data_IF_099823242975
#
_entry.id   IF_099823242975
#
_cell.length_a   1.000
_cell.length_b   1.000
_cell.length_c   1.000
_cell.angle_alpha   90.00
_cell.angle_beta   90.00
_cell.angle_gamma   90.00
#
_symmetry.space_group_name_H-M   'P 1'
#
loop_
_entity.id
_entity.type
_entity.pdbx_description
1 polymer ?
#
# COMPACT_ATOMS: atom_id res chain seq x y z
N UNK A 1 6.58 -4.95 4.74
CA UNK A 1 6.65 -3.44 3.94
C UNK A 1 7.27 -3.46 2.95
N UNK A 2 7.01 -3.09 1.68
CA UNK A 2 8.34 -2.99 0.79
C UNK A 2 8.28 -1.54 0.23
N UNK A 3 9.51 -0.89 0.74
CA UNK A 3 9.71 0.91 0.69
C UNK A 3 10.15 0.79 -1.17
N UNK A 4 9.71 1.60 -2.13
CA UNK A 4 9.36 1.72 -3.38
C UNK A 4 10.86 2.70 -3.32
N UNK A 5 12.02 2.07 -3.23
CA UNK A 5 13.40 3.08 -2.91
C UNK A 5 14.27 2.73 -4.46
N UNK A 6 14.35 1.55 -5.29
CA UNK A 6 14.82 0.92 -6.28
C UNK A 6 16.01 2.19 -6.91
N UNK A 7 15.83 3.46 -7.09
CA UNK A 7 16.77 4.55 -7.25
C UNK A 7 17.71 4.85 -6.12
N UNK A 8 17.85 4.32 -5.10
CA UNK A 8 18.73 4.53 -3.75
C UNK A 8 19.69 3.32 -4.03
N UNK A 9 18.58 1.80 -3.92
CA UNK A 9 19.81 0.68 -3.68
C UNK A 9 20.39 0.66 -5.31
N UNK A 10 19.97 1.13 -6.07
CA UNK A 10 20.66 1.48 -7.65
C UNK A 10 22.24 1.62 -7.50
N UNK A 11 21.83 3.56 -6.87
CA UNK A 11 23.20 4.32 -6.56
C UNK A 11 24.16 3.70 -5.52
N UNK A 12 23.73 2.65 -5.04
CA UNK A 12 24.34 2.13 -3.94
C UNK A 12 25.11 0.87 -4.68
N UNK A 13 24.40 0.43 -6.03
CA UNK A 13 25.15 -0.35 -6.34
C UNK A 13 24.50 -1.51 -6.16
N UNK A 14 23.53 -2.16 -4.87
CA UNK A 14 23.34 -3.01 -4.42
C UNK A 14 22.28 -3.82 -5.64
N UNK A 15 21.62 -3.00 -6.47
CA UNK A 15 21.00 -3.40 -7.68
C UNK A 15 21.39 -2.81 -8.80
N UNK A 16 21.01 -3.81 -9.85
CA UNK A 16 21.37 -3.50 -11.07
C UNK A 16 20.19 -3.20 -12.10
N UNK A 17 19.36 -3.88 -12.08
CA UNK A 17 18.17 -3.37 -12.35
C UNK A 17 16.59 -3.35 -11.68
N UNK A 18 14.95 -3.10 -11.98
CA UNK A 18 13.82 -3.85 -11.06
C UNK A 18 14.02 -5.14 -10.85
N UNK A 19 14.00 -5.47 -12.20
CA UNK A 19 14.27 -7.66 -11.70
C UNK A 19 14.96 -7.64 -10.25
N UNK A 20 16.19 -7.04 -10.07
CA UNK A 20 16.56 -8.45 -9.14
C UNK A 20 15.95 -7.20 -7.80
N UNK A 21 15.10 -6.30 -7.67
CA UNK A 21 14.82 -5.64 -6.70
C UNK A 21 13.25 -6.92 -6.27
N UNK A 22 12.31 -7.55 -7.66
CA UNK A 22 11.76 -8.35 -7.53
C UNK A 22 12.32 -9.98 -7.52
N UNK A 23 12.95 -10.33 -7.79
CA UNK A 23 13.69 -11.11 -7.09
C UNK A 23 14.11 -11.32 -6.01
N UNK A 24 14.50 -10.72 -5.54
CA UNK A 24 15.29 -10.57 -3.72
C UNK A 24 13.74 -10.72 -2.87
N UNK A 25 12.38 -10.13 -3.62
CA UNK A 25 11.08 -10.13 -2.80
C UNK A 25 10.54 -11.55 -3.10
N UNK A 26 10.30 -11.77 -3.98
CA UNK A 26 9.47 -12.89 -4.57
C UNK A 26 9.88 -14.06 -4.75
N UNK A 27 10.66 -14.31 -5.85
CA UNK A 27 11.93 -15.96 -5.31
C UNK A 27 12.18 -16.25 -4.48
N UNK A 28 12.79 -16.07 -2.63
CA UNK A 28 12.91 -16.82 -2.28
C UNK A 28 11.19 -17.41 -1.71
N UNK A 29 9.65 -16.66 -2.02
CA UNK A 29 8.56 -16.94 -1.50
C UNK A 29 7.98 -18.04 -2.32
N UNK A 30 8.35 -18.25 -3.33
CA UNK A 30 8.28 -19.20 -4.11
C UNK A 30 8.71 -20.18 -3.92
N UNK A 31 10.27 -20.28 -3.51
CA UNK A 31 10.76 -21.43 -3.04
C UNK A 31 10.29 -22.45 -1.70
N UNK A 32 10.52 -21.39 -0.70
CA UNK A 32 9.86 -21.94 0.40
C UNK A 32 8.62 -22.17 0.04
N UNK A 33 6.90 -21.95 -0.82
CA UNK A 33 5.98 -21.83 -1.14
C UNK A 33 6.10 -23.72 -1.52
N UNK A 34 6.94 -23.81 -2.80
CA UNK A 34 7.69 -24.70 -3.10
C UNK A 34 8.07 -25.93 -2.90
N UNK A 35 8.95 -25.87 -1.86
CA UNK A 35 9.77 -26.75 -0.35
C UNK A 35 9.92 -25.67 0.89
N UNK A 36 9.03 -26.27 1.81
CA UNK A 36 8.83 -25.60 2.95
C UNK A 36 10.35 -25.54 3.78
N UNK A 37 10.96 -27.16 3.36
CA UNK A 37 12.04 -27.20 4.02
C UNK A 37 13.19 -26.54 3.43
N UNK A 38 13.43 -25.79 2.56
CA UNK A 38 14.16 -24.82 1.88
C UNK A 38 14.61 -23.56 2.60
N UNK A 39 13.67 -23.10 3.41
CA UNK A 39 13.41 -22.03 4.16
C UNK A 39 12.32 -22.23 5.41
N UNK A 40 12.91 -23.14 6.45
CA UNK A 40 11.71 -23.74 7.52
C UNK A 40 11.17 -22.57 8.12
N UNK A 41 12.03 -21.39 8.67
CA UNK A 41 11.70 -20.60 9.69
C UNK A 41 10.69 -19.31 8.52
N UNK A 42 11.40 -19.33 7.33
CA UNK A 42 10.54 -18.45 6.49
C UNK A 42 8.56 -19.02 6.27
N UNK A 43 8.63 -20.45 6.14
CA UNK A 43 7.79 -20.58 6.29
C UNK A 43 6.64 -20.82 7.37
N UNK A 44 7.28 -20.73 8.85
CA UNK A 44 6.36 -20.39 10.07
C UNK A 44 5.97 -19.08 9.87
N UNK A 45 6.93 -18.17 9.91
CA UNK A 45 6.66 -16.98 9.85
C UNK A 45 5.32 -16.67 8.27
N UNK A 46 5.73 -17.12 7.38
CA UNK A 46 4.97 -16.58 6.91
C UNK A 46 3.01 -17.05 6.57
N UNK A 47 2.68 -18.14 7.86
CA UNK A 47 1.71 -18.56 8.46
C UNK A 47 1.20 -17.46 9.31
N UNK A 48 1.80 -16.09 9.53
CA UNK A 48 1.11 -15.12 10.04
C UNK A 48 0.69 -13.51 9.57
N UNK A 49 1.55 -13.94 8.10
CA UNK A 49 1.50 -12.75 6.92
C UNK A 49 0.71 -12.84 6.79
N UNK A 50 -0.21 -11.64 6.88
CA UNK A 50 -1.44 -11.83 6.14
C UNK A 50 -1.81 -10.35 4.79
N UNK A 51 -0.54 -9.49 4.74
CA UNK A 51 -0.23 -8.84 3.86
C UNK A 51 0.61 -8.16 3.03
N UNK A 52 0.74 -7.62 2.21
CA UNK A 52 2.06 -6.58 1.48
C UNK A 52 1.34 -5.54 1.29
N UNK A 53 2.03 -4.93 1.25
CA UNK A 53 2.04 -3.38 1.57
C UNK A 53 3.35 -2.31 1.10
N UNK A 54 3.47 -1.39 0.41
CA UNK A 54 3.63 -1.01 -0.70
C UNK A 54 4.05 0.74 0.27
N UNK A 55 5.24 1.10 0.17
CA UNK A 55 5.89 2.42 1.07
C UNK A 55 6.45 3.37 0.35
N UNK A 56 6.19 4.79 0.53
CA UNK A 56 7.53 5.09 0.17
C UNK A 56 6.49 6.80 0.66
N UNK A 57 7.25 7.96 0.22
CA UNK A 57 6.77 9.39 0.43
C UNK A 57 6.08 9.55 -1.16
N UNK A 58 4.27 9.84 -1.36
CA UNK A 58 3.99 9.87 -2.16
C UNK A 58 4.47 11.27 -2.73
N UNK A 59 4.41 12.19 -2.70
CA UNK A 59 4.66 13.75 -2.80
C UNK A 59 5.65 13.76 -3.68
N UNK A 60 6.39 13.07 -4.34
CA UNK A 60 7.80 12.63 -4.73
C UNK A 60 7.47 13.07 -6.34
N UNK A 61 7.99 13.76 -7.36
CA UNK A 61 7.31 13.33 -8.53
C UNK A 61 8.11 12.50 -9.70
N UNK A 62 6.80 11.71 -9.71
CA UNK A 62 7.24 10.39 -10.84
C UNK A 62 6.67 10.68 -12.24
N UNK A 63 7.20 10.47 -13.09
CA UNK A 63 6.79 10.00 -14.48
C UNK A 63 5.68 9.07 -14.81
N UNK A 64 4.16 9.32 -15.11
CA UNK A 64 3.56 8.91 -15.58
C UNK A 64 3.34 7.31 -16.40
N UNK A 65 3.42 6.38 -16.46
CA UNK A 65 4.05 5.34 -17.29
C UNK A 65 2.73 5.50 -18.52
N UNK A 66 3.95 5.27 -19.90
CA UNK A 66 3.30 4.55 -20.69
C UNK A 66 2.83 3.40 -21.31
N UNK A 67 2.32 2.94 -22.59
CA UNK A 67 2.17 1.97 -22.94
C UNK A 67 3.37 0.93 -23.46
N UNK A 68 4.39 2.03 -23.63
CA UNK A 68 6.05 0.99 -23.56
C UNK A 68 6.73 1.38 -22.54
N UNK A 69 6.47 0.94 -21.71
CA UNK A 69 6.98 0.87 -20.69
C UNK A 69 8.14 -0.10 -20.59
N UNK A 70 9.30 0.04 -20.23
CA UNK A 70 10.71 -1.07 -20.45
C UNK A 70 10.47 -2.38 -19.51
N UNK A 71 10.47 -3.21 -19.52
CA UNK A 71 10.46 -4.38 -19.03
C UNK A 71 11.43 -4.67 -17.25
N UNK A 72 10.86 -5.02 -16.08
CA UNK A 72 11.91 -4.92 -15.06
C UNK A 72 13.24 -5.19 -15.06
N UNK A 73 13.77 -6.13 -16.10
CA UNK A 73 14.72 -6.63 -16.51
C UNK A 73 15.70 -5.75 -17.55
N UNK A 74 14.90 -4.54 -17.95
CA UNK A 74 15.24 -3.50 -18.98
C UNK A 74 15.91 -2.19 -18.40
N UNK A 75 14.40 -2.16 -17.16
CA UNK A 75 14.48 -0.63 -16.26
C UNK A 75 16.02 -0.73 -15.30
N UNK A 76 17.37 -0.38 -15.95
CA UNK A 76 18.50 -0.15 -15.32
C UNK A 76 19.22 0.87 -15.17
N UNK A 77 18.04 1.94 -15.46
CA UNK A 77 18.48 3.45 -15.66
C UNK A 77 18.36 3.54 -14.17
N UNK A 78 18.47 4.89 -13.29
CA UNK A 78 18.79 5.31 -12.29
C UNK A 78 17.74 6.15 -11.45
N UNK A 79 16.49 6.16 -12.41
CA UNK A 79 14.89 6.75 -11.78
C UNK A 79 14.32 5.53 -11.27
N UNK A 80 13.66 6.11 -9.91
CA UNK A 80 12.58 5.30 -9.20
C UNK A 80 11.71 4.99 -10.54
N UNK A 81 11.36 3.71 -10.61
CA UNK A 81 9.84 3.27 -11.27
C UNK A 81 8.52 3.88 -11.10
N UNK A 82 7.75 4.73 -11.95
CA UNK A 82 6.43 5.02 -11.03
C UNK A 82 5.19 4.16 -10.12
N UNK A 83 4.92 4.73 -9.34
CA UNK A 83 3.86 3.77 -8.26
C UNK A 83 3.18 2.67 -9.30
N UNK A 84 2.36 2.94 -10.41
CA UNK A 84 1.57 2.43 -10.83
C UNK A 84 2.40 0.77 -11.53
N UNK A 85 3.97 1.07 -11.82
CA UNK A 85 4.58 0.00 -12.18
C UNK A 85 4.93 -0.63 -11.17
N UNK A 86 5.49 -0.24 -10.10
CA UNK A 86 5.36 -1.38 -8.52
C UNK A 86 4.65 -1.77 -8.26
N UNK A 87 3.63 -1.43 -8.46
CA UNK A 87 1.91 -1.95 -7.93
C UNK A 87 1.87 -3.36 -8.62
N UNK A 88 1.59 -2.80 -10.24
CA UNK A 88 1.56 -3.82 -11.12
C UNK A 88 2.13 -5.03 -11.11
N UNK A 89 3.93 -5.40 -11.17
CA UNK A 89 4.71 -6.03 -10.89
C UNK A 89 4.54 -6.57 -9.41
N UNK A 90 4.34 -5.73 -8.28
CA UNK A 90 4.35 -6.70 -6.96
C UNK A 90 2.66 -7.11 -7.10
N UNK A 91 1.95 -6.71 -7.29
CA UNK A 91 0.26 -7.77 -8.15
C UNK A 91 1.11 -8.81 -8.79
N UNK A 92 1.38 -8.84 -10.19
CA UNK A 92 1.39 -10.04 -10.83
C UNK A 92 1.94 -10.78 -10.11
N UNK A 93 3.37 -10.96 -9.45
CA UNK A 93 3.85 -12.14 -8.61
C UNK A 93 2.84 -12.25 -7.57
N UNK A 94 2.04 -11.29 -6.81
CA UNK A 94 1.84 -11.95 -6.08
C UNK A 94 0.53 -12.34 -6.11
N UNK A 95 -0.01 -12.30 -7.21
CA UNK A 95 -1.15 -12.85 -7.46
C UNK A 95 -0.75 -14.69 -7.51
N UNK A 96 0.64 -14.99 -8.43
CA UNK A 96 1.16 -15.89 -9.03
C UNK A 96 1.41 -16.85 -7.89
N UNK A 97 2.13 -16.23 -7.14
CA UNK A 97 2.43 -16.75 -6.16
C UNK A 97 1.56 -17.53 -4.98
N UNK A 98 0.04 -16.66 -4.57
CA UNK A 98 -1.23 -16.50 -3.79
C UNK A 98 -1.73 -17.69 -4.77
N UNK A 99 -1.72 -18.09 -5.59
CA UNK A 99 -2.33 -19.39 -6.73
C UNK A 99 -2.17 -20.50 -6.57
N UNK A 100 -0.19 -20.64 -6.12
CA UNK A 100 0.41 -21.67 -5.93
C UNK A 100 0.82 -22.06 -4.25
N UNK A 101 0.06 -21.05 -3.25
CA UNK A 101 0.07 -21.24 -2.51
C UNK A 101 -1.20 -22.14 -1.57
N UNK A 102 -1.99 -21.37 -2.88
CA UNK A 102 -3.63 -21.76 -2.14
C UNK A 102 -4.27 -22.94 -3.00
N UNK A 103 -2.95 -23.64 -4.04
CA UNK A 103 -3.21 -24.77 -4.04
C UNK A 103 -2.84 -25.98 -3.76
N UNK A 104 -1.63 -25.56 -2.85
CA UNK A 104 -1.06 -26.33 -1.80
C UNK A 104 -1.88 -26.28 -0.33
N UNK A 105 -2.76 -25.28 -0.29
CA UNK A 105 -3.64 -25.01 1.02
C UNK A 105 -2.48 -24.37 2.15
N UNK A 106 -1.57 -23.65 1.80
CA UNK A 106 -0.92 -22.92 2.53
C UNK A 106 -2.18 -21.18 2.57
N UNK A 107 -2.00 -20.49 3.10
CA UNK A 107 -2.65 -19.73 3.39
C UNK A 107 -1.95 -18.46 2.55
N UNK A 108 -2.71 -17.15 2.62
CA UNK A 108 -2.46 -16.32 1.16
C UNK A 108 -2.35 -14.97 1.90
N UNK A 109 -1.73 -13.74 0.77
CA UNK A 109 -1.51 -12.63 1.33
C UNK A 109 -1.82 -11.50 0.61
N UNK A 110 -2.64 -11.27 0.86
CA UNK A 110 -3.83 -10.05 0.66
C UNK A 110 -2.75 -8.72 -0.02
N UNK A 111 -2.67 -7.75 -0.95
CA UNK A 111 -2.51 -6.62 -1.32
C UNK A 111 -3.03 -5.27 -1.00
N UNK A 112 -2.14 -4.73 -0.01
CA UNK A 112 -2.84 -3.63 0.93
C UNK A 112 -2.29 -2.78 0.87
N UNK A 113 -1.58 -1.38 -0.27
CA UNK A 113 -0.51 -1.10 -0.09
C UNK A 113 -1.18 0.07 0.34
N UNK A 114 0.08 1.59 0.88
CA UNK A 114 -0.21 2.94 1.00
C UNK A 114 -0.38 3.47 -0.65
N UNK A 115 -1.87 4.39 -0.11
CA UNK A 115 -1.59 5.11 -1.62
C UNK A 115 -2.70 6.54 -1.75
N UNK A 116 -2.93 7.19 -1.91
CA UNK A 116 -3.33 8.07 -2.17
C UNK A 116 -3.61 9.15 -0.34
N UNK A 117 -2.29 9.09 -0.36
CA UNK A 117 -2.05 10.16 0.84
C UNK A 117 -1.35 11.41 0.10
N UNK A 118 -0.77 11.53 -0.63
CA UNK A 118 -0.50 12.54 -1.31
C UNK A 118 -0.24 12.32 -2.62
N UNK A 119 0.75 13.10 -3.68
CA UNK A 119 0.59 12.25 -5.31
C UNK A 119 -0.59 12.50 -5.70
N UNK A 120 -0.20 11.78 -7.44
CA UNK A 120 -0.96 11.73 -8.26
C UNK A 120 -2.24 10.68 -8.21
N UNK A 121 -3.89 10.99 -8.19
CA UNK A 121 -4.76 10.25 -8.68
C UNK A 121 -4.70 8.96 -9.03
N UNK A 122 -3.67 9.04 -10.05
CA UNK A 122 -3.42 7.49 -11.02
C UNK A 122 -3.18 6.23 -9.55
N UNK A 123 -2.64 6.61 -8.72
CA UNK A 123 -2.18 5.94 -7.30
C UNK A 123 -3.43 5.13 -6.85
N UNK A 124 -4.49 6.23 -6.70
CA UNK A 124 -5.60 5.21 -6.31
C UNK A 124 -6.28 4.34 -7.74
N UNK A 125 -6.44 5.15 -9.01
CA UNK A 125 -6.78 3.60 -10.05
C UNK A 125 -6.13 2.65 -9.67
N UNK A 126 -4.39 2.54 -10.03
CA UNK A 126 -3.99 1.69 -10.35
C UNK A 126 -4.18 0.94 -9.17
N UNK A 127 -4.68 1.23 -7.44
CA UNK A 127 -4.69 0.60 -6.22
C UNK A 127 -6.50 -0.54 -6.33
N UNK A 128 -7.21 0.55 -6.74
CA UNK A 128 -8.64 0.30 -7.45
C UNK A 128 -8.66 -1.00 -8.06
N UNK A 129 -7.68 -1.27 -9.34
CA UNK A 129 -7.65 -2.16 -10.34
C UNK A 129 -6.69 -3.61 -9.60
N UNK A 130 -5.98 -3.47 -9.08
CA UNK A 130 -5.23 -4.56 -8.21
C UNK A 130 -5.13 -5.02 -6.62
N UNK A 131 -5.80 -4.30 -5.50
CA UNK A 131 -5.33 -3.80 -3.77
C UNK A 131 -6.76 -4.36 -3.53
N UNK A 132 -6.64 -5.00 -2.25
CA UNK A 132 -7.83 -5.45 -1.34
C UNK A 132 -8.48 -4.66 -0.60
N UNK A 133 -7.46 -3.38 -0.19
CA UNK A 133 -7.56 -2.40 0.38
C UNK A 133 -6.81 -1.18 0.39
N UNK A 134 -6.52 -0.20 0.91
CA UNK A 134 -5.23 0.86 0.51
C UNK A 134 -5.49 1.25 2.29
N UNK A 135 -4.18 1.97 2.39
CA UNK A 135 -4.14 2.76 3.27
C UNK A 135 -3.77 4.38 3.05
N UNK A 136 -4.44 4.98 3.78
CA UNK A 136 -4.61 6.63 3.39
C UNK A 136 -6.35 6.57 2.71
N UNK A 137 -6.17 6.82 1.07
CA UNK A 137 -7.42 6.84 0.10
C UNK A 137 -7.58 9.01 0.37
N UNK A 138 -7.08 9.56 0.98
CA UNK A 138 -7.16 11.44 1.34
C UNK A 138 -7.59 11.90 -0.01
N UNK A 139 -6.74 11.33 -1.15
CA UNK A 139 -6.59 12.20 -2.33
C UNK A 139 -7.99 11.53 -3.36
N UNK A 140 -8.87 10.35 -2.86
CA UNK A 140 -10.16 10.63 -3.37
C UNK A 140 -11.24 11.90 -3.23
N UNK A 141 -10.48 12.69 -2.27
CA UNK A 141 -11.41 13.87 -2.08
C UNK A 141 -11.62 14.51 -3.52
N UNK A 142 -10.38 14.40 -4.62
CA UNK A 142 -10.31 14.90 -6.11
C UNK A 142 -10.65 14.37 -7.12
N UNK A 143 -11.30 13.44 -6.64
CA UNK A 143 -11.72 12.60 -8.13
C UNK A 143 -13.26 12.03 -7.41
N UNK A 144 -14.61 12.52 -7.77
CA UNK A 144 -15.73 12.27 -7.58
C UNK A 144 -15.71 10.40 -8.45
N UNK A 145 -14.90 10.07 -9.78
CA UNK A 145 -15.53 8.88 -10.21
C UNK A 145 -15.12 8.04 -9.08
N UNK A 146 -13.39 7.97 -9.21
CA UNK A 146 -12.67 6.88 -8.56
C UNK A 146 -13.75 6.93 -6.95
N UNK A 147 -13.78 8.24 -6.05
CA UNK A 147 -14.68 7.82 -5.13
C UNK A 147 -15.80 6.84 -4.92
N UNK A 148 -16.52 7.13 -5.99
CA UNK A 148 -17.78 6.11 -6.41
C UNK A 148 -17.62 5.03 -6.92
N UNK A 149 -16.30 4.78 -7.20
CA UNK A 149 -15.93 3.45 -7.83
C UNK A 149 -14.99 2.40 -6.55
N UNK A 150 -15.01 3.35 -5.68
CA UNK A 150 -14.62 2.58 -4.25
C UNK A 150 -15.54 2.15 -3.59
N UNK A 151 -16.95 3.69 -3.18
CA UNK A 151 -17.94 3.06 -2.43
C UNK A 151 -18.43 1.95 -3.78
N UNK A 152 -19.08 1.37 -4.65
CA UNK A 152 -19.15 0.30 -5.13
C UNK A 152 -18.28 -0.93 -5.25
N UNK A 153 -17.18 -0.88 -4.89
CA UNK A 153 -16.59 -1.77 -4.94
C UNK A 153 -16.07 -2.32 -3.62
N UNK A 154 -16.23 -1.42 -2.48
CA UNK A 154 -16.42 -1.39 -1.09
C UNK A 154 -14.92 -2.02 -0.88
N UNK A 155 -13.49 -1.30 -1.41
CA UNK A 155 -12.31 -1.16 -1.57
C UNK A 155 -12.39 -0.22 -0.35
N UNK A 156 -11.70 -0.98 0.88
CA UNK A 156 -11.14 -0.85 2.24
C UNK A 156 -10.41 0.89 2.59
N UNK A 157 -10.60 1.48 3.42
CA UNK A 157 -9.75 2.79 3.47
C UNK A 157 -9.30 2.71 5.16
N UNK A 158 -7.95 2.78 5.41
CA UNK A 158 -7.73 2.45 6.56
C UNK A 158 -7.21 3.94 6.62
N UNK A 159 -7.32 4.90 7.42
CA UNK A 159 -7.10 6.74 7.51
C UNK A 159 -6.61 6.79 8.81
N UNK A 160 -5.74 7.31 8.88
CA UNK A 160 -5.08 7.93 9.97
C UNK A 160 -5.04 9.26 9.90
N UNK A 161 -6.32 9.79 10.64
CA UNK A 161 -6.89 11.78 10.57
C UNK A 161 -5.76 12.74 11.39
N UNK A 162 -5.18 11.83 12.53
CA UNK A 162 -4.31 12.74 13.24
C UNK A 162 -2.79 12.44 12.70
N UNK A 163 -2.58 11.15 12.17
CA UNK A 163 -1.26 11.36 11.02
C UNK A 163 -1.07 12.37 10.02
N UNK A 164 -2.11 11.99 9.34
CA UNK A 164 -2.41 13.10 8.07
C UNK A 164 -2.64 14.60 8.42
N UNK A 165 -3.20 15.13 9.84
CA UNK A 165 -2.65 16.53 10.60
C UNK A 165 -1.38 16.92 11.06
N UNK A 166 -0.54 15.70 11.41
CA UNK A 166 0.63 16.33 11.54
C UNK A 166 1.50 16.70 10.39
N UNK A 167 1.36 16.07 9.00
CA UNK A 167 2.21 15.98 7.89
C UNK A 167 1.26 16.72 6.61
N UNK A 168 0.24 16.54 6.37
CA UNK A 168 0.01 17.15 5.33
C UNK A 168 -1.78 17.97 5.31
N UNK A 169 -2.32 17.53 6.44
CA UNK A 169 -3.58 18.36 6.10
C UNK A 169 -3.82 18.50 6.97
N UNK A 170 -4.64 19.53 7.54
CA UNK A 170 -5.57 20.16 8.48
C UNK A 170 -6.82 19.05 8.79
N UNK A 171 -6.67 18.97 10.42
CA UNK A 171 -7.58 17.90 10.94
C UNK A 171 -9.05 18.20 10.47
N UNK A 172 -9.61 19.12 10.22
CA UNK A 172 -11.10 19.43 9.77
C UNK A 172 -11.48 19.07 8.41
N UNK A 173 -10.38 19.48 7.62
CA UNK A 173 -10.35 19.51 6.34
C UNK A 173 -10.27 18.04 5.77
N UNK A 174 -9.67 16.67 6.59
CA UNK A 174 -9.82 15.68 6.44
C UNK A 174 -10.98 15.17 5.63
N UNK A 175 -11.18 14.02 4.82
CA UNK A 175 -12.07 13.69 4.20
C UNK A 175 -12.70 12.61 4.91
N UNK A 176 -12.02 11.87 5.91
CA UNK A 176 -12.77 10.68 6.59
C UNK A 176 -13.74 10.73 6.99
N UNK A 177 -14.87 11.97 7.61
CA UNK A 177 -15.94 11.67 7.80
C UNK A 177 -17.09 12.16 7.07
N UNK A 178 -16.62 12.44 5.64
CA UNK A 178 -17.75 12.80 4.59
C UNK A 178 -17.66 11.27 3.89
N UNK A 179 -16.31 10.20 3.59
CA UNK A 179 -16.14 9.55 3.30
C UNK A 179 -17.10 8.03 4.23
N UNK A 180 -17.50 8.03 5.35
CA UNK A 180 -17.99 7.37 6.38
C UNK A 180 -19.26 7.58 5.96
N UNK A 181 -19.72 9.15 5.88
CA UNK A 181 -21.37 9.55 5.87
C UNK A 181 -21.88 9.23 4.53
N UNK A 182 -20.73 8.65 3.60
CA UNK A 182 -21.30 8.47 2.15
C UNK A 182 -21.13 7.07 1.80
N UNK A 183 -20.56 6.11 3.27
CA UNK A 183 -20.95 4.38 2.94
C UNK A 183 -19.61 3.58 2.22
N UNK A 184 -18.62 4.76 2.51
CA UNK A 184 -17.29 4.28 1.91
C UNK A 184 -16.92 3.51 3.24
N UNK A 185 -16.70 2.09 2.29
CA UNK A 185 -15.35 0.62 4.02
C UNK A 185 -14.49 1.79 4.11
N UNK A 186 -14.57 2.41 5.10
CA UNK A 186 -13.27 3.10 6.00
C UNK A 186 -13.74 3.04 7.63
N UNK A 187 -12.05 3.05 7.96
CA UNK A 187 -11.69 2.56 9.21
C UNK A 187 -10.38 3.08 9.93
N UNK A 188 -10.37 3.65 11.02
CA UNK A 188 -9.29 4.61 12.08
C UNK A 188 -7.87 3.74 12.03
N UNK A 189 -7.19 4.02 11.59
CA UNK A 189 -5.65 3.37 12.54
C UNK A 189 -4.51 4.64 12.64
N UNK A 190 -3.81 4.51 13.08
CA UNK A 190 -2.91 5.32 14.46
C UNK A 190 -1.91 5.90 13.16
N UNK A 191 -1.22 5.06 12.20
CA UNK A 191 0.13 4.91 11.49
C UNK A 191 1.23 4.67 12.60
N UNK A 192 1.76 5.79 13.18
CA UNK A 192 3.26 5.85 14.06
C UNK A 192 2.65 6.44 15.23
N UNK A 193 1.97 5.75 16.27
CA UNK A 193 1.79 5.84 17.37
C UNK A 193 2.75 6.38 18.48
N UNK A 194 4.33 6.16 18.20
CA UNK A 194 4.77 6.78 19.19
C UNK A 194 5.41 7.92 18.57
N UNK A 195 4.52 8.71 17.78
CA UNK A 195 5.04 9.94 17.04
C UNK A 195 4.03 10.64 16.96
N UNK A 196 3.24 10.17 17.31
CA UNK A 196 1.56 10.74 17.08
C UNK A 196 1.09 11.11 18.39
N UNK A 197 0.44 10.21 18.89
CA UNK A 197 -0.26 9.94 20.20
C UNK A 197 0.56 10.25 21.63
N UNK A 198 -0.63 10.66 22.22
CA UNK A 198 -0.34 11.20 23.89
C UNK A 198 -0.70 10.21 24.52
N UNK A 199 -1.43 9.35 24.38
CA UNK A 199 -2.17 8.18 25.27
C UNK A 199 -1.34 7.14 25.31
N UNK A 200 -2.06 6.35 26.40
CA UNK A 200 -1.44 4.77 26.20
C UNK A 200 -2.10 3.78 25.26
N UNK A 201 -3.46 4.44 24.83
CA UNK A 201 -4.12 3.57 23.79
C UNK A 201 -4.14 4.17 22.86
N UNK A 202 -3.48 4.41 21.86
CA UNK A 202 -3.05 5.45 20.63
C UNK A 202 -4.38 5.07 19.74
N UNK A 203 -4.95 3.86 19.41
CA UNK A 203 -6.15 4.06 18.23
C UNK A 203 -7.27 4.29 19.22
N UNK A 204 -7.48 4.36 20.73
CA UNK A 204 -8.59 4.72 21.57
C UNK A 204 -8.62 6.29 21.19
N UNK A 205 -7.47 6.71 21.39
CA UNK A 205 -7.03 8.37 21.04
C UNK A 205 -7.69 9.04 19.93
N UNK A 206 -7.31 8.16 18.77
CA UNK A 206 -7.69 8.67 17.67
C UNK A 206 -9.12 8.36 17.84
N UNK A 207 -9.92 7.15 17.58
CA UNK A 207 -11.47 7.32 17.88
C UNK A 207 -12.57 8.28 18.73
N UNK A 208 -11.55 8.40 19.81
CA UNK A 208 -11.84 9.72 20.68
C UNK A 208 -12.01 11.10 20.39
N UNK A 209 -10.72 11.48 19.56
CA UNK A 209 -11.01 12.96 18.74
C UNK A 209 -12.06 12.43 17.59
N UNK A 210 -12.00 12.08 17.04
CA UNK A 210 -12.92 11.73 15.85
C UNK A 210 -14.23 11.49 16.24
N UNK A 211 -14.79 10.90 17.15
CA UNK A 211 -15.95 10.76 18.02
C UNK A 211 -16.45 12.72 18.08
N UNK A 212 -15.43 13.14 18.55
CA UNK A 212 -15.68 14.85 18.97
C UNK A 212 -15.43 15.75 17.87
N UNK A 213 -15.69 15.21 16.96
CA UNK A 213 -15.86 16.17 15.52
C UNK A 213 -17.39 15.90 14.96
N UNK A 214 -18.01 16.77 14.48
CA UNK A 214 -18.94 16.61 13.61
C UNK A 214 -18.93 16.02 12.33
N UNK A 215 -19.10 15.25 11.63
CA UNK A 215 -20.59 14.43 12.28
C UNK A 215 -20.51 12.98 12.72
N UNK A 216 -19.44 12.58 13.22
CA UNK A 216 -19.12 11.37 13.91
C UNK A 216 -20.04 11.24 15.47
N UNK A 217 -20.30 12.49 16.08
CA UNK A 217 -21.10 12.48 17.49
C UNK A 217 -22.69 12.03 17.36
#
# INVERSE_FOLDING_TARGET
QIPRLYNVYQQMGIVTSFQNLLDNIFLPLFEVTIDPASHPQLHVFLKQVVGLDLVDDESKPERRPTKHMPTPEEWTNVFNPAFSYYAYYCYANLYTLNKLRESKGMNTIKFRPHAGEAGDVDHLAATFLLCHSISHGINLRKSPVLQYLYYLGQIGLAMSPLSNNSLFLDYHRNPFPMFFQRGLNVSLSTDDPLQIHLTKEPLVEEYSIAASVPPLS
#
